data_IF_702918085113
#
_entry.id   IF_702918085113
#
_cell.length_a   1.000
_cell.length_b   1.000
_cell.length_c   1.000
_cell.angle_alpha   90.00
_cell.angle_beta   90.00
_cell.angle_gamma   90.00
#
_symmetry.space_group_name_H-M   'P 1'
#
loop_
_entity.id
_entity.type
_entity.pdbx_description
1 polymer ?
#
# COMPACT_ATOMS: atom_id res chain seq x y z
N UNK A 1 -29.58 -50.95 5.25
CA UNK A 1 -29.74 -49.84 6.86
C UNK A 1 -28.47 -48.66 6.99
N UNK A 2 -28.92 -47.69 7.03
CA UNK A 2 -28.36 -46.41 7.42
C UNK A 2 -28.54 -46.50 8.89
N UNK A 3 -27.21 -46.12 9.49
CA UNK A 3 -26.77 -46.09 11.19
C UNK A 3 -26.65 -44.80 11.19
N UNK A 4 -27.44 -44.13 11.83
CA UNK A 4 -27.36 -42.67 12.76
C UNK A 4 -26.82 -42.73 13.91
N UNK A 5 -25.55 -42.30 13.85
CA UNK A 5 -24.71 -42.26 15.15
C UNK A 5 -25.17 -40.72 15.53
N UNK A 6 -25.63 -40.58 16.73
CA UNK A 6 -25.98 -39.28 17.70
C UNK A 6 -24.40 -39.11 18.28
N UNK A 7 -23.88 -37.64 17.95
CA UNK A 7 -22.47 -37.38 18.37
C UNK A 7 -23.02 -36.73 19.87
N UNK A 8 -22.51 -37.10 20.39
CA UNK A 8 -22.48 -36.18 22.07
C UNK A 8 -21.91 -34.82 21.87
N UNK A 9 -22.72 -33.66 22.25
CA UNK A 9 -22.66 -32.37 21.51
C UNK A 9 -23.35 -32.22 20.26
N UNK A 10 -23.98 -32.85 19.56
CA UNK A 10 -24.48 -31.91 18.25
C UNK A 10 -25.76 -30.87 18.84
N UNK A 11 -26.50 -31.24 19.74
CA UNK A 11 -27.36 -29.87 20.35
C UNK A 11 -26.59 -28.81 20.62
N UNK A 12 -25.17 -28.76 21.44
CA UNK A 12 -24.54 -27.57 21.68
C UNK A 12 -24.00 -26.77 20.21
N UNK A 13 -23.47 -27.61 19.11
CA UNK A 13 -23.36 -26.94 18.23
C UNK A 13 -24.52 -26.22 17.54
N UNK A 14 -25.64 -26.77 17.52
CA UNK A 14 -26.78 -26.28 17.10
C UNK A 14 -27.31 -24.59 17.89
N UNK A 15 -26.15 -24.47 18.93
CA UNK A 15 -26.54 -23.30 19.23
C UNK A 15 -25.17 -22.21 19.24
N UNK A 16 -24.38 -22.99 19.38
CA UNK A 16 -22.53 -22.47 19.22
C UNK A 16 -22.83 -21.80 17.67
N UNK A 17 -23.02 -22.40 16.91
CA UNK A 17 -22.99 -22.27 15.41
C UNK A 17 -23.75 -21.15 15.00
N UNK A 18 -24.80 -20.83 15.30
CA UNK A 18 -25.73 -20.03 14.95
C UNK A 18 -25.12 -18.27 15.60
N UNK A 19 -24.85 -18.91 17.03
CA UNK A 19 -24.25 -17.52 17.86
C UNK A 19 -23.07 -17.07 17.39
N UNK A 20 -21.99 -17.89 16.59
CA UNK A 20 -20.50 -17.40 15.98
C UNK A 20 -21.21 -16.56 14.23
N UNK A 21 -22.38 -17.54 14.03
CA UNK A 21 -22.48 -16.67 12.38
C UNK A 21 -22.90 -15.61 12.80
N UNK A 22 -24.06 -14.86 13.96
CA UNK A 22 -24.52 -14.40 14.53
C UNK A 22 -23.05 -12.77 14.63
N UNK A 23 -22.47 -13.08 15.35
CA UNK A 23 -21.38 -12.82 15.73
C UNK A 23 -20.66 -12.51 14.77
N UNK A 24 -20.45 -12.82 13.63
CA UNK A 24 -19.34 -12.58 12.57
C UNK A 24 -20.17 -11.78 11.76
N UNK A 25 -21.59 -12.22 11.17
CA UNK A 25 -22.54 -10.95 10.59
C UNK A 25 -22.40 -10.04 11.45
N UNK A 26 -22.47 -9.68 12.31
CA UNK A 26 -22.56 -8.12 12.81
C UNK A 26 -21.88 -7.60 12.60
N UNK A 27 -20.02 -7.95 12.71
CA UNK A 27 -18.66 -7.22 12.69
C UNK A 27 -18.90 -7.11 10.96
N UNK A 28 -18.77 -7.75 10.27
CA UNK A 28 -19.44 -7.56 8.75
C UNK A 28 -20.15 -6.08 8.56
N UNK A 29 -21.30 -6.07 9.21
CA UNK A 29 -22.14 -4.93 9.15
C UNK A 29 -21.15 -3.63 9.59
N UNK A 30 -20.77 -3.62 11.07
CA UNK A 30 -20.14 -2.54 11.41
C UNK A 30 -18.94 -1.99 10.72
N UNK A 31 -18.12 -3.35 9.99
CA UNK A 31 -17.27 -2.79 9.56
C UNK A 31 -17.79 -1.96 7.96
N UNK A 32 -18.38 -2.81 7.04
CA UNK A 32 -19.13 -2.10 6.05
C UNK A 32 -20.03 -0.40 6.39
N UNK A 33 -20.56 -0.21 7.26
CA UNK A 33 -20.85 1.19 7.77
C UNK A 33 -19.50 2.11 7.84
N UNK A 34 -18.33 1.24 8.59
CA UNK A 34 -17.21 2.05 8.99
C UNK A 34 -16.44 2.44 7.59
N UNK A 35 -16.71 1.50 6.67
CA UNK A 35 -16.11 1.61 5.37
C UNK A 35 -17.08 2.89 4.54
N UNK A 36 -18.31 2.75 4.50
CA UNK A 36 -18.91 4.24 4.10
C UNK A 36 -18.78 5.08 4.50
N UNK A 37 -18.30 5.28 6.01
CA UNK A 37 -17.96 6.33 6.72
C UNK A 37 -16.80 7.01 6.08
N UNK A 38 -16.01 6.71 5.76
CA UNK A 38 -14.43 6.41 5.57
C UNK A 38 -14.37 7.03 4.26
N UNK A 39 -15.28 6.41 3.06
CA UNK A 39 -15.35 7.23 2.17
C UNK A 39 -15.83 8.17 1.93
N UNK A 40 -17.09 8.36 2.79
CA UNK A 40 -17.50 9.75 2.27
C UNK A 40 -16.83 10.99 3.14
N UNK A 41 -16.16 10.63 4.37
CA UNK A 41 -14.89 11.61 4.47
C UNK A 41 -14.00 11.70 4.01
N UNK A 42 -13.34 10.71 2.93
CA UNK A 42 -12.33 11.12 2.23
C UNK A 42 -12.94 11.54 0.95
N UNK A 43 -14.32 11.52 0.23
CA UNK A 43 -14.91 12.22 -1.05
C UNK A 43 -14.80 13.61 -0.23
N UNK A 44 -14.99 14.35 1.00
CA UNK A 44 -14.89 15.53 1.38
C UNK A 44 -13.58 16.40 1.34
N UNK A 45 -12.44 15.61 1.21
CA UNK A 45 -11.47 15.68 1.56
C UNK A 45 -10.50 16.47 0.24
N UNK A 46 -10.04 17.77 0.33
CA UNK A 46 -9.67 18.58 -0.94
C UNK A 46 -8.71 18.01 -1.75
N UNK A 47 -7.45 16.92 -1.24
CA UNK A 47 -6.39 16.27 -1.78
C UNK A 47 -6.93 14.90 -1.98
N UNK A 48 -8.24 14.52 -1.74
CA UNK A 48 -8.79 13.14 -2.15
C UNK A 48 -8.58 13.07 -3.99
N UNK A 49 -9.45 13.68 -4.88
CA UNK A 49 -9.00 13.80 -6.02
C UNK A 49 -7.72 13.31 -6.61
N UNK A 50 -6.60 14.33 -6.02
CA UNK A 50 -5.60 14.43 -6.50
C UNK A 50 -4.82 12.68 -6.07
N UNK A 51 -5.35 12.37 -5.22
CA UNK A 51 -4.74 11.31 -4.18
C UNK A 51 -5.17 9.98 -5.33
N UNK A 52 -6.52 10.07 -5.76
CA UNK A 52 -6.92 8.98 -6.00
C UNK A 52 -7.00 8.64 -7.42
N UNK A 53 -6.38 10.26 -8.08
CA UNK A 53 -5.95 10.25 -9.65
C UNK A 53 -4.64 9.73 -10.38
N UNK A 54 -3.59 9.18 -9.55
CA UNK A 54 -2.73 8.06 -9.37
C UNK A 54 -2.95 6.50 -9.29
N UNK A 55 -2.65 5.88 -10.52
CA UNK A 55 -2.99 4.63 -11.07
C UNK A 55 -2.63 3.44 -9.66
N UNK A 56 -3.77 2.17 -8.99
CA UNK A 56 -3.37 1.95 -8.08
C UNK A 56 -3.66 2.73 -6.84
N UNK A 57 -3.82 3.57 -6.00
CA UNK A 57 -4.45 4.20 -5.45
C UNK A 57 -6.15 4.45 -4.99
N UNK A 58 -6.50 3.63 -4.82
CA UNK A 58 -8.31 3.32 -4.21
C UNK A 58 -8.42 4.44 -2.82
N UNK A 59 -9.54 4.26 -2.87
CA UNK A 59 -10.00 5.21 -1.76
C UNK A 59 -9.42 5.05 -0.07
N UNK A 60 -9.17 3.02 0.09
CA UNK A 60 -8.70 2.76 1.09
C UNK A 60 -7.22 3.09 1.06
N UNK A 61 -6.43 3.08 0.09
CA UNK A 61 -4.93 3.56 -0.15
C UNK A 61 -4.77 4.98 0.07
N UNK A 62 -5.88 6.07 -0.29
CA UNK A 62 -5.48 7.06 -0.57
C UNK A 62 -5.63 7.70 1.17
N UNK A 63 -6.82 7.10 2.01
CA UNK A 63 -7.13 7.84 3.21
C UNK A 63 -6.08 7.08 4.18
N UNK A 64 -5.48 5.96 3.67
CA UNK A 64 -4.30 5.13 4.57
C UNK A 64 -3.09 6.69 4.31
N UNK A 65 -2.86 7.32 3.07
CA UNK A 65 -2.12 8.20 2.96
C UNK A 65 -2.05 9.32 3.40
N UNK A 66 -3.23 9.65 3.77
CA UNK A 66 -4.11 10.89 4.31
C UNK A 66 -3.49 11.02 5.67
N UNK A 67 -3.92 9.81 6.46
CA UNK A 67 -3.26 9.60 8.11
C UNK A 67 -2.14 9.48 8.22
N UNK A 68 -1.06 8.73 7.67
CA UNK A 68 0.04 8.67 7.51
C UNK A 68 1.26 9.78 6.95
N UNK A 69 0.44 10.20 6.13
CA UNK A 69 1.65 11.51 5.09
C UNK A 69 0.90 12.60 5.49
N UNK A 70 -0.46 13.14 5.29
CA UNK A 70 -1.34 14.49 5.47
C UNK A 70 -0.74 14.99 4.48
N UNK A 71 -0.59 16.07 4.48
CA UNK A 71 -0.35 16.99 3.26
C UNK A 71 0.98 16.90 2.34
N UNK A 72 2.53 16.18 3.47
CA UNK A 72 3.36 15.99 3.04
C UNK A 72 4.19 16.99 3.13
N UNK A 73 3.43 18.29 4.13
CA UNK A 73 4.35 18.88 4.48
C UNK A 73 5.68 19.07 5.17
N UNK A 74 5.53 18.05 6.07
CA UNK A 74 6.18 17.42 7.41
C UNK A 74 7.88 16.65 6.60
N UNK A 75 7.13 16.85 5.37
CA UNK A 75 8.59 15.90 4.42
C UNK A 75 9.75 16.76 3.56
N UNK A 76 11.11 17.42 4.43
CA UNK A 76 11.43 17.94 3.16
C UNK A 76 11.59 17.57 1.76
N UNK A 77 11.98 15.99 1.60
CA UNK A 77 11.84 15.43 0.31
C UNK A 77 11.69 14.57 0.08
N UNK A 78 10.66 13.93 -1.27
CA UNK A 78 10.77 12.43 -1.25
C UNK A 78 11.56 11.41 -0.49
N UNK A 79 12.80 11.48 -0.53
CA UNK A 79 13.56 10.75 -0.10
C UNK A 79 13.74 10.73 1.90
N UNK A 80 13.06 11.83 2.04
CA UNK A 80 12.38 12.11 3.66
C UNK A 80 11.43 11.11 3.88
N UNK A 81 10.50 11.10 2.77
CA UNK A 81 8.92 10.14 3.07
C UNK A 81 9.05 8.79 2.31
N UNK A 82 9.97 8.33 1.67
CA UNK A 82 10.29 7.04 1.18
C UNK A 82 11.23 6.21 2.20
N UNK A 83 12.32 7.35 3.14
CA UNK A 83 13.06 6.75 3.83
C UNK A 83 11.89 6.21 5.59
N UNK A 84 10.89 7.40 5.25
CA UNK A 84 9.72 7.35 7.03
C UNK A 84 8.81 5.95 6.79
N UNK A 85 8.51 6.04 5.34
CA UNK A 85 7.71 4.73 4.96
C UNK A 85 8.37 2.73 4.98
N UNK A 86 9.68 3.43 5.22
CA UNK A 86 10.93 2.22 5.03
C UNK A 86 10.87 1.73 3.90
N UNK A 87 10.68 2.28 2.81
CA UNK A 87 10.86 1.53 1.31
C UNK A 87 12.89 2.09 0.93
N UNK A 88 13.08 3.42 1.56
CA UNK A 88 14.70 3.63 1.61
C UNK A 88 15.88 2.43 1.92
N UNK A 89 16.56 2.40 1.07
CA UNK A 89 17.65 1.12 1.29
C UNK A 89 18.47 1.92 2.77
N UNK A 90 18.76 1.04 3.51
CA UNK A 90 20.03 1.85 5.36
C UNK A 90 20.97 1.15 4.58
N UNK A 91 21.94 1.85 4.47
CA UNK A 91 23.67 1.90 4.39
C UNK A 91 23.60 0.95 5.89
N UNK A 92 24.66 0.09 6.41
CA UNK A 92 24.73 -0.90 7.41
C UNK A 92 26.36 -0.09 7.66
N UNK A 93 27.18 0.23 8.52
CA UNK A 93 28.12 1.06 8.68
C UNK A 93 28.55 0.69 10.18
N UNK A 94 29.52 -0.41 10.20
CA UNK A 94 30.13 -0.59 11.62
C UNK A 94 31.54 -0.78 11.31
N UNK A 95 31.68 0.46 12.35
CA UNK A 95 33.31 0.71 12.20
C UNK A 95 33.92 1.79 10.88
N UNK A 96 34.87 1.00 10.10
CA UNK A 96 35.19 1.60 9.00
C UNK A 96 34.31 0.92 7.83
N UNK A 97 34.22 -0.08 7.72
CA UNK A 97 33.09 -0.46 6.73
C UNK A 97 32.06 -0.54 6.56
N UNK A 98 31.72 -0.60 5.30
CA UNK A 98 30.20 0.02 4.82
C UNK A 98 29.98 -1.90 4.06
N UNK A 99 29.19 -2.16 4.62
CA UNK A 99 28.57 -2.99 4.36
C UNK A 99 27.20 -2.45 3.61
N UNK A 100 27.43 -2.23 2.35
CA UNK A 100 26.26 -2.30 1.28
C UNK A 100 25.23 -1.76 1.54
N UNK A 101 24.30 -2.26 1.08
CA UNK A 101 22.54 -1.59 0.98
C UNK A 101 21.96 -2.25 1.24
N UNK A 102 21.38 -2.21 2.67
CA UNK A 102 20.36 -3.37 3.18
C UNK A 102 18.44 -3.37 2.90
N UNK A 103 17.78 -4.00 3.17
CA UNK A 103 16.63 -3.64 3.32
C UNK A 103 15.96 -2.68 5.01
N UNK A 104 15.47 -1.29 4.59
CA UNK A 104 15.56 -1.35 6.34
C UNK A 104 14.65 -2.15 7.32
N UNK A 105 14.81 -2.50 8.39
CA UNK A 105 14.34 -2.94 9.31
C UNK A 105 13.33 -2.42 9.76
N UNK A 106 13.25 -0.59 9.52
CA UNK A 106 11.95 0.62 10.50
C UNK A 106 10.85 0.79 9.65
N UNK A 107 10.88 1.59 9.54
CA UNK A 107 9.82 2.93 9.21
C UNK A 107 8.25 2.51 9.08
N UNK A 108 6.94 3.58 8.94
CA UNK A 108 5.93 2.95 8.68
C UNK A 108 5.25 1.60 8.01
N UNK A 109 5.17 1.21 8.52
CA UNK A 109 4.57 -0.77 8.03
C UNK A 109 3.29 -0.35 7.33
N UNK A 110 1.93 0.61 7.54
CA UNK A 110 0.85 0.85 7.15
C UNK A 110 1.78 1.25 5.79
N UNK A 111 1.95 2.58 5.50
CA UNK A 111 2.68 3.72 4.64
C UNK A 111 3.38 2.36 3.98
N UNK A 112 4.21 1.55 4.12
CA UNK A 112 5.26 0.97 3.44
C UNK A 112 4.05 -0.61 2.48
N UNK A 113 3.04 -1.22 3.37
CA UNK A 113 2.54 -2.13 2.63
C UNK A 113 1.05 -1.02 1.92
N UNK A 114 1.06 0.44 2.13
CA UNK A 114 -0.02 1.26 1.23
C UNK A 114 0.80 1.24 -0.09
N UNK A 115 1.88 1.36 -0.28
CA UNK A 115 2.89 1.69 -1.27
C UNK A 115 2.99 0.63 -2.13
N UNK A 116 3.05 -0.38 -1.29
CA UNK A 116 3.35 -2.04 -2.12
C UNK A 116 1.72 -2.04 -2.89
N UNK A 117 1.04 -2.27 -2.22
CA UNK A 117 -0.40 -2.29 -3.00
C UNK A 117 -0.53 -1.83 -4.15
N UNK A 118 0.06 -0.16 -4.05
CA UNK A 118 -0.08 1.14 -5.45
C UNK A 118 0.43 0.46 -6.49
N UNK A 119 1.86 -0.07 -6.08
CA UNK A 119 2.92 -0.31 -7.12
C UNK A 119 2.33 -2.04 -7.87
N UNK A 120 1.60 -2.46 -6.92
CA UNK A 120 0.99 -4.00 -7.79
C UNK A 120 0.24 -3.32 -8.32
N UNK A 121 -1.15 -3.08 -7.91
CA UNK A 121 -2.32 -2.69 -8.60
C UNK A 121 -1.91 -1.73 -9.92
N UNK A 122 -1.09 -0.73 -9.86
CA UNK A 122 -0.85 0.06 -11.21
C UNK A 122 -0.06 -0.88 -12.42
N UNK A 123 0.33 -1.73 -12.30
CA UNK A 123 0.59 -2.61 -13.27
C UNK A 123 0.29 -2.46 -14.56
N UNK A 124 -1.13 -2.76 -14.28
CA UNK A 124 -2.04 -3.22 -15.42
C UNK A 124 -3.03 -1.56 -16.03
N UNK A 125 -2.63 -0.67 -15.15
CA UNK A 125 -2.82 1.12 -15.60
C UNK A 125 -2.30 1.70 -16.15
N UNK A 126 -0.64 1.60 -15.34
CA UNK A 126 0.34 2.28 -15.95
C UNK A 126 1.33 1.39 -16.67
N UNK A 127 1.61 2.07 -17.82
CA UNK A 127 2.76 1.28 -18.76
C UNK A 127 4.02 2.08 -18.41
N UNK A 128 4.16 3.07 -17.14
CA UNK A 128 5.59 3.83 -17.17
C UNK A 128 6.26 2.62 -16.34
N UNK A 129 5.20 2.24 -15.04
CA UNK A 129 5.18 1.84 -13.70
C UNK A 129 5.93 0.32 -14.12
N UNK A 130 4.95 -0.17 -15.45
CA UNK A 130 4.75 -1.19 -15.74
C UNK A 130 6.20 -1.66 -16.43
N UNK A 131 6.93 -0.55 -17.26
CA UNK A 131 8.21 -1.04 -17.57
C UNK A 131 9.31 -0.78 -16.85
N UNK A 132 9.19 0.25 -15.74
CA UNK A 132 9.85 0.26 -14.73
C UNK A 132 9.95 -1.44 -13.80
N UNK A 133 9.23 -1.51 -13.73
CA UNK A 133 9.25 -3.38 -13.06
C UNK A 133 9.73 -4.36 -13.72
N UNK A 134 9.53 -4.30 -14.85
CA UNK A 134 10.14 -5.29 -16.27
C UNK A 134 11.86 -4.97 -16.62
N UNK A 135 12.18 -3.77 -15.88
CA UNK A 135 13.59 -3.56 -16.29
C UNK A 135 14.16 -3.78 -15.28
N UNK A 136 13.59 -3.60 -13.76
CA UNK A 136 13.75 -4.58 -12.32
C UNK A 136 14.00 -5.92 -12.53
N UNK A 137 13.35 -6.60 -13.02
CA UNK A 137 12.82 -8.01 -13.15
C UNK A 137 14.18 -8.32 -14.11
N UNK A 138 14.90 -8.09 -15.09
CA UNK A 138 15.49 -7.97 -16.34
C UNK A 138 17.08 -7.94 -15.60
N UNK A 139 16.86 -6.97 -14.21
CA UNK A 139 18.36 -7.08 -13.64
C UNK A 139 18.08 -7.89 -12.67
N UNK A 140 17.55 -9.43 -12.68
CA UNK A 140 17.51 -10.45 -12.09
C UNK A 140 17.47 -10.12 -10.49
N UNK A 141 16.11 -9.27 -10.26
CA UNK A 141 15.82 -8.71 -8.90
C UNK A 141 14.23 -9.63 -8.34
N UNK A 142 13.77 -9.92 -7.46
CA UNK A 142 12.72 -10.83 -6.87
C UNK A 142 11.60 -10.36 -7.17
N UNK A 143 10.19 -10.60 -7.35
CA UNK A 143 9.37 -9.91 -7.58
C UNK A 143 8.82 -9.17 -6.98
N UNK A 144 9.20 -9.41 -5.65
CA UNK A 144 9.11 -8.52 -4.57
C UNK A 144 9.77 -7.28 -4.30
N UNK A 145 11.17 -7.96 -4.56
CA UNK A 145 12.01 -6.48 -4.70
C UNK A 145 12.06 -5.40 -5.77
N UNK A 146 11.53 -5.67 -6.96
CA UNK A 146 10.92 -4.99 -8.21
C UNK A 146 9.91 -4.26 -7.85
N UNK A 147 9.12 -4.79 -6.86
CA UNK A 147 7.72 -4.02 -6.55
C UNK A 147 8.25 -2.78 -5.51
N UNK A 148 9.24 -3.66 -4.77
CA UNK A 148 9.22 -2.29 -3.23
C UNK A 148 10.35 -1.35 -4.24
N UNK A 149 11.11 -1.67 -5.02
CA UNK A 149 11.97 -0.32 -5.59
C UNK A 149 10.35 0.38 -6.59
N UNK A 150 9.86 -0.13 -6.93
CA UNK A 150 8.33 0.39 -7.67
C UNK A 150 7.90 1.80 -6.75
N UNK A 151 7.36 0.89 -5.68
CA UNK A 151 7.09 1.57 -4.69
C UNK A 151 7.52 2.92 -4.07
N UNK A 152 8.93 2.77 -3.79
CA UNK A 152 10.02 3.59 -3.85
C UNK A 152 9.89 4.83 -5.01
N UNK A 153 9.83 4.53 -5.84
CA UNK A 153 9.55 5.86 -7.12
C UNK A 153 7.98 6.34 -7.06
N UNK A 154 7.00 5.31 -6.89
CA UNK A 154 5.65 6.47 -6.80
C UNK A 154 5.58 6.89 -5.27
N UNK A 155 6.75 6.73 -4.23
CA UNK A 155 6.71 7.66 -2.89
C UNK A 155 7.23 9.22 -4.03
N UNK A 156 7.91 8.81 -4.83
CA UNK A 156 8.40 10.35 -5.37
C UNK A 156 7.39 11.04 -5.99
N UNK A 157 6.64 10.71 -6.81
CA UNK A 157 5.74 10.88 -7.68
C UNK A 157 4.12 11.42 -6.80
N UNK A 158 4.25 10.57 -5.75
CA UNK A 158 2.91 11.29 -4.47
C UNK A 158 3.52 12.15 -3.98
N UNK A 159 4.62 12.37 -3.60
CA UNK A 159 5.22 13.46 -2.92
C UNK A 159 5.07 14.98 -3.92
N UNK A 160 5.44 14.75 -5.01
CA UNK A 160 5.44 15.43 -5.70
C UNK A 160 4.14 16.40 -6.24
N UNK A 161 3.20 15.41 -6.29
CA UNK A 161 1.55 15.17 -6.29
C UNK A 161 1.29 16.32 -4.95
N UNK A 162 1.93 16.03 -4.06
CA UNK A 162 1.08 16.21 -2.83
C UNK A 162 1.33 17.87 -2.46
N UNK A 163 2.95 17.80 -3.17
CA UNK A 163 3.46 19.51 -2.72
C UNK A 163 2.99 20.89 -3.79
N UNK A 164 3.00 20.08 -5.01
CA UNK A 164 2.14 20.88 -5.89
C UNK A 164 0.93 20.94 -6.60
N UNK A 165 0.17 20.05 -5.40
CA UNK A 165 -1.40 19.84 -5.51
C UNK A 165 -1.96 19.57 -7.08
N UNK A 166 -1.10 18.71 -8.34
CA UNK A 166 -1.38 18.26 -9.12
C UNK A 166 -2.01 17.02 -9.44
N UNK A 167 -2.67 16.61 -10.57
CA UNK A 167 -2.96 15.32 -10.75
C UNK A 167 -2.06 14.44 -11.11
N UNK A 168 -2.06 13.46 -10.83
CA UNK A 168 -1.19 12.28 -11.73
C UNK A 168 -1.04 12.30 -12.53
N UNK A 169 0.11 12.56 -13.23
CA UNK A 169 0.74 12.58 -14.78
C UNK A 169 1.37 11.32 -14.79
N UNK A 170 0.81 10.69 -16.22
CA UNK A 170 1.44 9.65 -16.62
C UNK A 170 2.51 10.13 -17.49
N UNK A 171 4.09 9.45 -17.00
CA UNK A 171 5.14 9.37 -17.49
C UNK A 171 5.67 8.89 -19.00
N UNK A 172 5.99 9.21 -20.33
CA UNK A 172 6.62 8.25 -20.86
C UNK A 172 7.32 7.22 -20.13
N UNK A 173 7.46 5.91 -20.60
CA UNK A 173 8.58 4.97 -20.28
C UNK A 173 10.49 5.81 -20.85
N UNK A 174 10.23 6.68 -21.75
CA UNK A 174 11.59 7.42 -21.67
C UNK A 174 11.96 8.34 -20.84
N UNK A 175 10.86 8.69 -20.32
CA UNK A 175 11.62 10.01 -19.39
C UNK A 175 11.80 9.23 -18.03
N UNK A 176 12.11 8.20 -17.75
CA UNK A 176 12.02 7.65 -16.80
C UNK A 176 13.79 7.70 -16.77
N UNK A 177 14.76 7.50 -17.93
CA UNK A 177 16.08 6.79 -17.78
C UNK A 177 16.73 8.15 -17.29
N UNK A 178 16.11 9.57 -17.87
CA UNK A 178 16.51 10.87 -17.26
C UNK A 178 16.74 11.24 -16.04
N UNK A 179 16.22 10.44 -14.89
CA UNK A 179 16.06 10.71 -13.66
C UNK A 179 16.31 9.38 -12.07
N UNK A 180 17.42 8.91 -12.67
CA UNK A 180 17.94 7.41 -12.19
C UNK A 180 19.55 7.61 -12.02
#
# INVERSE_FOLDING_TARGET
DEQTVVVPGTGTLDIVVPSLAASLTAVHTQRRAMEAQINTLLEAHPLSPVLTSMPGVGVRTAAVLLVTVGDGTSYPTAAHLASYAGLAPTTKQSGTSIHGEHAPRGGNRQLKRAMFLSAFACMNADPASRAYYDKQRARGKTHTQALLRLARQRVSVLFAMLRDGTFYQSRTPNDVELAA
#
